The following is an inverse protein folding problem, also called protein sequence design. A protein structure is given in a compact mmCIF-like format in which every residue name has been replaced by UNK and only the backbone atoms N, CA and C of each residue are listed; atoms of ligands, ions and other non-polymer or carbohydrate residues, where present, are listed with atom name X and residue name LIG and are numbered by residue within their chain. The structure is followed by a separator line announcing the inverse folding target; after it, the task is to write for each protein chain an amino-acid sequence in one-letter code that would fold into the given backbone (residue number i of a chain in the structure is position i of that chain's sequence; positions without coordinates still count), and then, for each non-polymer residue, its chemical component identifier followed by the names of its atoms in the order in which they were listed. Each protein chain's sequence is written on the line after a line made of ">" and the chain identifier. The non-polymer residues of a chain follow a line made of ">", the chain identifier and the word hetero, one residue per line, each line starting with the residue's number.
data_IF_249156654088
#
_entry.id   IF_249156654088
#
_cell.length_a   1.000
_cell.length_b   1.000
_cell.length_c   1.000
_cell.angle_alpha   90.00
_cell.angle_beta   90.00
_cell.angle_gamma   90.00
#
_symmetry.space_group_name_H-M   'P 1'
#
loop_
_entity.id
_entity.type
_entity.pdbx_description
1 polymer ?
#
# COMPACT_ATOMS: atom_id res chain seq x y z
N UNK A 1 -29.25 22.22 23.44
CA UNK A 1 -27.83 23.05 22.56
C UNK A 1 -27.83 24.57 22.39
N UNK A 2 -27.28 25.29 22.78
CA UNK A 2 -27.31 26.73 22.83
C UNK A 2 -26.05 26.89 21.32
N UNK A 3 -26.48 28.44 20.49
CA UNK A 3 -25.76 28.46 19.47
C UNK A 3 -24.28 28.89 19.81
N UNK A 4 -23.88 29.01 21.16
CA UNK A 4 -22.66 29.50 21.76
C UNK A 4 -21.73 28.24 21.18
N UNK A 5 -22.66 27.05 22.03
CA UNK A 5 -21.65 25.84 21.80
C UNK A 5 -21.58 25.36 20.41
N UNK A 6 -22.24 25.62 19.76
CA UNK A 6 -22.09 24.83 18.36
C UNK A 6 -20.75 25.45 17.81
N UNK A 7 -21.10 27.47 17.87
CA UNK A 7 -19.30 27.95 17.73
C UNK A 7 -18.06 27.34 18.09
N UNK A 8 -17.87 26.93 19.28
CA UNK A 8 -17.13 26.64 20.24
C UNK A 8 -16.77 25.49 19.77
N UNK A 9 -17.76 24.21 19.07
CA UNK A 9 -17.49 22.70 19.16
C UNK A 9 -17.05 22.76 17.58
N UNK A 10 -17.44 24.14 16.65
CA UNK A 10 -16.86 23.88 15.52
C UNK A 10 -15.74 23.84 14.79
N UNK A 11 -15.08 24.73 15.39
CA UNK A 11 -13.20 25.00 14.93
C UNK A 11 -12.26 23.29 15.56
N UNK A 12 -12.82 22.73 16.72
CA UNK A 12 -12.03 21.35 17.74
C UNK A 12 -12.54 20.66 16.46
N UNK A 13 -14.06 20.80 16.16
CA UNK A 13 -14.30 19.56 15.06
C UNK A 13 -13.74 19.52 13.95
N UNK A 14 -13.70 20.61 13.04
CA UNK A 14 -12.86 20.89 12.38
C UNK A 14 -11.23 19.94 12.41
N UNK A 15 -10.78 20.56 13.06
CA UNK A 15 -9.48 20.50 13.80
C UNK A 15 -9.28 18.73 13.64
N UNK A 16 -10.21 17.90 14.46
CA UNK A 16 -10.57 16.42 14.39
C UNK A 16 -10.59 15.65 13.01
N UNK A 17 -11.34 16.43 12.01
CA UNK A 17 -12.01 16.13 10.46
C UNK A 17 -9.94 16.05 10.06
N UNK A 18 -9.55 17.07 10.15
CA UNK A 18 -8.24 17.68 9.27
C UNK A 18 -7.35 16.78 9.69
N UNK A 19 -7.05 16.51 11.05
CA UNK A 19 -6.35 15.23 12.04
C UNK A 19 -6.26 14.05 11.41
N UNK A 20 -7.84 13.89 11.43
CA UNK A 20 -8.35 12.31 10.89
C UNK A 20 -8.20 12.03 9.73
N UNK A 21 -8.32 13.02 8.90
CA UNK A 21 -8.04 13.07 7.32
C UNK A 21 -6.19 12.72 7.50
N UNK A 22 -5.63 12.81 7.90
CA UNK A 22 -3.98 13.26 7.68
C UNK A 22 -3.17 12.06 8.21
N UNK A 23 -4.12 11.31 9.44
CA UNK A 23 -3.67 10.27 10.19
C UNK A 23 -4.17 8.97 8.85
N UNK A 24 -5.47 9.24 8.36
CA UNK A 24 -5.54 7.87 7.34
C UNK A 24 -4.31 7.70 6.00
N UNK A 25 -3.95 9.04 6.03
CA UNK A 25 -2.67 8.78 4.76
C UNK A 25 -1.60 8.27 5.97
N UNK A 26 -0.98 9.27 6.58
CA UNK A 26 0.02 8.39 7.57
C UNK A 26 0.17 6.84 8.06
N UNK A 27 -1.16 6.56 7.80
CA UNK A 27 -1.50 4.78 8.26
C UNK A 27 -1.53 3.91 7.16
N UNK A 28 -2.26 5.09 5.81
CA UNK A 28 -1.93 4.18 3.95
C UNK A 28 -0.28 3.96 3.81
N UNK A 29 0.30 5.44 4.60
CA UNK A 29 2.07 5.06 4.10
C UNK A 29 2.73 4.10 5.26
N UNK A 30 2.46 4.11 6.20
CA UNK A 30 2.78 3.02 7.21
C UNK A 30 2.90 1.72 6.58
N UNK A 31 1.37 1.33 6.71
CA UNK A 31 1.05 -0.28 5.69
C UNK A 31 2.09 -0.50 4.36
N UNK A 32 1.98 0.26 3.55
CA UNK A 32 3.06 0.67 2.63
C UNK A 32 4.48 0.16 2.83
N UNK A 33 4.91 1.32 3.77
CA UNK A 33 6.46 0.89 4.06
C UNK A 33 6.72 -1.00 4.58
N UNK A 34 6.22 -1.06 5.31
CA UNK A 34 6.04 -2.56 5.90
C UNK A 34 5.76 -3.46 5.04
N UNK A 35 4.51 -3.46 3.78
CA UNK A 35 4.72 -3.90 2.93
C UNK A 35 5.52 -4.28 1.87
N UNK A 36 6.43 -3.17 1.20
CA UNK A 36 7.43 -3.06 0.65
C UNK A 36 8.61 -3.64 1.38
N UNK A 37 8.57 -3.63 2.49
CA UNK A 37 9.94 -3.89 2.88
C UNK A 37 9.94 -5.69 3.37
N UNK A 38 8.42 -5.87 3.71
CA UNK A 38 8.38 -7.05 3.49
C UNK A 38 8.10 -7.95 2.32
N UNK A 39 7.86 -7.64 1.08
CA UNK A 39 8.03 -7.97 0.04
C UNK A 39 9.77 -7.91 -0.40
N UNK A 40 10.56 -6.97 0.02
CA UNK A 40 11.92 -7.33 0.28
C UNK A 40 12.30 -8.08 0.65
N UNK A 41 11.71 -8.64 1.44
CA UNK A 41 12.42 -9.92 2.58
C UNK A 41 12.03 -11.33 1.69
N UNK A 42 10.80 -11.23 1.00
CA UNK A 42 10.41 -12.18 0.20
C UNK A 42 11.13 -12.24 -0.78
N UNK A 43 11.27 -11.53 -1.62
CA UNK A 43 12.61 -11.54 -2.82
C UNK A 43 13.81 -12.27 -2.58
N UNK A 44 14.33 -11.86 -0.99
CA UNK A 44 15.66 -12.79 -0.88
C UNK A 44 15.37 -14.43 -0.15
N UNK A 45 14.39 -14.69 0.27
CA UNK A 45 13.58 -15.45 0.94
C UNK A 45 13.78 -16.55 -0.65
N UNK A 46 13.35 -16.00 -1.72
CA UNK A 46 12.58 -16.79 -2.99
C UNK A 46 13.98 -17.43 -3.84
N UNK A 47 14.80 -15.92 -3.73
CA UNK A 47 16.35 -16.19 -4.36
C UNK A 47 17.33 -17.50 -3.23
N UNK A 48 16.84 -16.98 -1.64
CA UNK A 48 17.73 -18.78 -1.25
C UNK A 48 16.99 -19.57 -1.59
N UNK A 49 15.88 -19.94 -1.40
CA UNK A 49 14.77 -21.30 -2.08
C UNK A 49 15.36 -21.69 -3.26
N UNK A 50 15.43 -20.67 -4.59
CA UNK A 50 15.46 -21.03 -5.76
C UNK A 50 16.94 -21.22 -6.06
N UNK A 51 17.90 -21.21 -5.39
CA UNK A 51 19.29 -21.60 -5.36
C UNK A 51 19.57 -23.47 -4.23
N UNK A 52 19.03 -23.46 -3.44
CA UNK A 52 18.78 -24.59 -2.45
C UNK A 52 17.52 -25.57 -3.09
N UNK A 53 16.37 -25.20 -3.56
CA UNK A 53 15.83 -26.56 -4.19
C UNK A 53 16.16 -26.69 -5.71
N UNK A 54 16.91 -27.74 -5.85
CA UNK A 54 16.89 -28.02 -7.96
C UNK A 54 15.33 -28.30 -8.43
N UNK A 55 14.07 -28.59 -7.50
CA UNK A 55 12.88 -28.54 -8.22
C UNK A 55 12.55 -27.34 -8.68
N UNK A 56 12.54 -26.25 -7.96
CA UNK A 56 12.00 -25.16 -8.19
C UNK A 56 12.57 -24.32 -9.67
N UNK A 57 11.83 -23.65 -10.33
CA UNK A 57 12.30 -22.72 -11.68
C UNK A 57 12.75 -21.38 -11.01
N UNK A 58 14.18 -21.27 -11.37
CA UNK A 58 14.34 -19.69 -11.21
C UNK A 58 13.91 -18.73 -11.24
N UNK A 59 13.22 -18.47 -12.10
CA UNK A 59 11.97 -17.31 -12.63
C UNK A 59 11.29 -17.04 -11.27
N UNK A 60 10.65 -18.60 -10.33
CA UNK A 60 9.95 -17.67 -9.49
C UNK A 60 10.01 -16.89 -8.53
N UNK A 61 11.37 -16.71 -8.50
CA UNK A 61 12.09 -15.24 -7.91
C UNK A 61 11.50 -13.90 -8.72
N UNK A 62 10.72 -13.92 -9.94
CA UNK A 62 10.20 -12.30 -10.34
C UNK A 62 8.46 -12.59 -9.59
N UNK A 63 8.36 -13.70 -9.21
CA UNK A 63 6.99 -13.32 -8.58
C UNK A 63 6.96 -12.17 -7.84
N UNK A 64 7.57 -11.98 -6.47
CA UNK A 64 7.84 -10.72 -5.47
C UNK A 64 8.11 -9.62 -5.99
N UNK A 65 9.55 -9.86 -7.55
CA UNK A 65 9.58 -8.90 -8.10
C UNK A 65 8.58 -8.02 -9.09
N UNK A 66 7.56 -8.74 -9.64
CA UNK A 66 6.48 -8.38 -9.99
C UNK A 66 5.81 -7.70 -9.05
N UNK A 67 5.04 -8.50 -7.94
CA UNK A 67 4.54 -7.56 -6.70
C UNK A 67 5.50 -6.04 -6.60
N UNK A 68 7.05 -6.10 -6.39
CA UNK A 68 7.48 -4.95 -5.92
C UNK A 68 7.03 -3.88 -7.31
N UNK A 69 6.96 -4.34 -8.45
CA UNK A 69 6.54 -3.01 -9.67
C UNK A 69 4.90 -2.95 -9.13
N UNK A 70 4.48 -3.37 -8.49
CA UNK A 70 2.26 -3.41 -8.43
C UNK A 70 2.75 -2.10 -7.00
N UNK A 71 3.44 -2.40 -5.97
CA UNK A 71 3.71 -1.49 -4.90
C UNK A 71 4.22 -0.28 -5.44
N UNK A 72 5.39 -0.14 -6.27
CA UNK A 72 6.26 0.82 -6.77
C UNK A 72 4.63 1.84 -7.59
N UNK A 73 3.78 1.60 -8.38
CA UNK A 73 2.83 1.78 -9.47
C UNK A 73 2.03 2.53 -8.24
N UNK A 74 1.28 1.60 -7.02
CA UNK A 74 0.63 2.40 -6.50
C UNK A 74 1.12 3.49 -5.52
N UNK A 75 2.14 3.38 -5.27
CA UNK A 75 3.23 5.01 -4.72
C UNK A 75 2.64 5.85 -5.27
N UNK A 76 3.81 5.30 -6.54
CA UNK A 76 3.58 6.84 -7.75
C UNK A 76 2.16 7.36 -7.99
N UNK A 77 0.88 6.87 -8.11
CA UNK A 77 -0.62 6.93 -7.94
C UNK A 77 -0.61 7.77 -7.46
N UNK A 78 -0.26 7.35 -5.76
CA UNK A 78 -0.63 8.05 -4.05
C UNK A 78 -0.01 9.87 -4.07
N UNK A 79 1.13 9.23 -4.55
CA UNK A 79 2.27 10.82 -4.59
C UNK A 79 1.77 11.71 -5.65
N UNK A 80 1.36 11.32 -6.91
CA UNK A 80 0.18 12.40 -7.65
C UNK A 80 -1.22 12.93 -6.83
N UNK A 81 -1.92 12.23 -6.44
CA UNK A 81 -3.00 12.46 -5.46
C UNK A 81 -2.74 13.48 -4.55
N UNK A 82 -1.46 12.91 -3.85
CA UNK A 82 -0.64 14.29 -2.50
C UNK A 82 -0.58 15.13 -3.53
N UNK A 83 0.01 15.20 -4.47
CA UNK A 83 0.53 16.82 -4.92
C UNK A 83 -0.64 17.46 -5.03
N UNK A 84 -1.85 16.55 -5.96
CA UNK A 84 -2.49 17.73 -6.64
C UNK A 84 -3.54 18.29 -5.05
N UNK A 85 -3.42 17.70 -4.03
CA UNK A 85 -4.25 17.61 -2.98
C UNK A 85 -3.50 19.31 -2.27
N UNK A 86 -1.96 19.45 -2.23
CA UNK A 86 -1.55 20.19 -2.06
C UNK A 86 -1.11 21.53 -2.88
N UNK A 87 -1.84 21.41 -4.08
CA UNK A 87 -1.76 22.36 -4.70
C UNK A 87 -3.44 23.02 -4.82
N UNK A 88 -4.38 22.43 -3.95
CA UNK A 88 -6.03 22.74 -4.39
C UNK A 88 -6.49 24.24 -4.09
N UNK A 89 -5.62 24.91 -3.06
CA UNK A 89 -6.26 26.13 -3.63
C UNK A 89 -5.99 26.99 -5.03
N UNK A 90 -5.43 26.51 -5.95
CA UNK A 90 -4.97 26.84 -6.89
C UNK A 90 -5.79 26.37 -7.63
N UNK A 91 -6.97 25.34 -7.69
CA UNK A 91 -7.55 24.74 -8.67
C UNK A 91 -8.91 25.12 -8.64
N UNK A 92 -9.67 25.04 -9.91
CA UNK A 92 -11.09 25.18 -10.10
C UNK A 92 -11.67 24.40 -9.34
N UNK A 93 -13.21 24.78 -8.59
CA UNK A 93 -14.30 23.87 -8.22
C UNK A 93 -14.72 22.79 -9.29
N UNK A 94 -14.99 22.82 -10.35
CA UNK A 94 -14.59 21.24 -10.97
C UNK A 94 -13.63 20.13 -10.61
N UNK A 95 -12.37 20.94 -10.82
CA UNK A 95 -11.27 20.37 -10.40
C UNK A 95 -10.99 19.26 -9.64
N UNK A 96 -11.63 20.08 -8.47
CA UNK A 96 -12.26 19.91 -6.53
C UNK A 96 -13.28 18.47 -6.41
N UNK A 97 -14.17 18.82 -7.30
CA UNK A 97 -15.31 17.70 -7.40
C UNK A 97 -14.88 16.40 -8.17
N UNK A 98 -14.18 16.25 -9.03
CA UNK A 98 -13.74 15.64 -9.89
C UNK A 98 -12.48 14.58 -9.31
N UNK A 99 -11.69 15.30 -8.57
CA UNK A 99 -11.07 14.48 -7.08
C UNK A 99 -11.55 14.48 -5.41
N UNK A 100 -12.56 14.76 -5.36
CA UNK A 100 -13.37 13.97 -4.05
C UNK A 100 -14.20 12.78 -4.75
N UNK A 101 -14.28 12.05 -5.80
CA UNK A 101 -14.50 11.02 -5.98
C UNK A 101 -13.14 9.81 -6.38
N UNK A 102 -12.02 10.58 -6.13
CA UNK A 102 -10.79 9.99 -6.46
C UNK A 102 -10.55 9.42 -5.13
N UNK A 103 -10.97 9.67 -3.97
CA UNK A 103 -10.45 9.17 -2.71
C UNK A 103 -11.26 8.26 -2.03
N UNK A 104 -12.35 7.61 -2.61
CA UNK A 104 -13.37 6.32 -2.82
C UNK A 104 -11.91 5.54 -3.18
N UNK A 105 -11.21 5.72 -4.04
CA UNK A 105 -10.20 4.66 -4.85
C UNK A 105 -8.82 4.52 -4.13
N UNK A 106 -8.55 5.52 -3.10
CA UNK A 106 -7.47 5.53 -2.51
C UNK A 106 -7.57 4.12 -1.34
N UNK A 107 -8.69 4.01 -0.97
CA UNK A 107 -8.99 3.00 -0.09
C UNK A 107 -8.87 1.52 -0.89
N UNK A 108 -9.22 1.80 -2.23
CA UNK A 108 -9.26 0.49 -3.27
C UNK A 108 -7.70 0.02 -3.44
N UNK A 109 -6.87 1.33 -3.49
CA UNK A 109 -5.41 1.02 -3.58
C UNK A 109 -4.86 0.04 -2.39
N UNK A 110 -5.41 0.62 -1.26
CA UNK A 110 -4.85 0.07 -0.23
C UNK A 110 -4.85 -1.84 -0.02
N UNK A 111 -6.26 -1.41 -0.33
CA UNK A 111 -6.73 -3.37 -0.36
C UNK A 111 -5.85 -3.62 -1.44
N UNK A 112 -5.68 -3.71 -2.63
CA UNK A 112 -5.01 -4.37 -3.40
C UNK A 112 -3.64 -4.40 -3.22
N UNK A 113 -3.03 -3.41 -2.45
CA UNK A 113 -1.30 -4.34 -2.18
C UNK A 113 -1.27 -5.00 -1.05
N UNK A 114 -1.99 -4.83 -0.01
CA UNK A 114 -1.99 -5.66 0.91
C UNK A 114 -3.01 -7.06 0.19
N UNK A 115 -3.93 -7.51 -0.71
CA UNK A 115 -4.61 -8.87 -1.25
C UNK A 115 -2.90 -8.95 -2.44
N UNK A 116 -2.44 -8.39 -2.92
CA UNK A 116 -1.36 -8.57 -3.68
C UNK A 116 0.06 -9.33 -2.95
N UNK A 117 0.29 -8.71 -2.11
CA UNK A 117 1.27 -9.40 -1.06
C UNK A 117 1.25 -10.18 -0.52
N UNK A 118 -0.13 -10.21 0.08
CA UNK A 118 -0.86 -11.46 0.62
C UNK A 118 -1.00 -13.27 -0.18
N UNK A 119 -0.99 -12.80 -1.53
CA UNK A 119 -1.09 -13.75 -2.66
C UNK A 119 0.65 -14.19 -2.90
N UNK A 120 1.39 -13.07 -2.94
CA UNK A 120 2.91 -13.73 -2.86
C UNK A 120 3.38 -14.51 -2.17
N UNK A 121 2.70 -13.90 -0.32
CA UNK A 121 3.12 -14.50 0.40
C UNK A 121 2.34 -15.95 0.50
N UNK A 122 1.71 -16.06 0.34
CA UNK A 122 0.69 -17.58 0.42
C UNK A 122 1.42 -18.30 -1.09
N UNK A 123 2.38 -17.94 -1.81
CA UNK A 123 2.81 -18.23 -3.00
C UNK A 123 3.93 -18.65 -2.65
N UNK A 124 4.75 -18.14 -2.06
CA UNK A 124 6.08 -18.52 -1.13
C UNK A 124 5.73 -19.68 0.21
N UNK A 125 5.00 -19.65 0.82
CA UNK A 125 4.47 -20.69 1.69
C UNK A 125 4.17 -21.93 1.06
N UNK A 126 3.64 -22.06 0.06
CA UNK A 126 3.06 -22.87 -0.98
C UNK A 126 4.53 -23.56 -1.39
N UNK A 127 5.61 -22.81 -2.04
CA UNK A 127 6.79 -23.14 -2.45
C UNK A 127 7.76 -23.49 -1.42
N UNK A 128 7.48 -23.05 0.03
CA UNK A 128 7.98 -23.83 1.20
C UNK A 128 7.86 -25.50 1.55
N UNK A 129 6.71 -25.43 1.70
CA UNK A 129 6.21 -26.44 2.55
C UNK A 129 6.16 -27.51 1.12
N UNK A 130 6.30 -27.49 -0.60
CA UNK A 130 5.91 -28.47 -0.68
C UNK A 130 7.21 -28.71 -1.79
N UNK A 131 8.04 -28.40 -1.96
CA UNK A 131 9.03 -28.58 -2.43
C UNK A 131 10.14 -28.69 -1.47
N UNK A 132 11.09 -30.24 -1.65
CA UNK A 132 11.52 -30.53 -1.11
C UNK A 132 12.95 -30.04 -1.36
N UNK A 133 13.29 -29.53 -0.61
CA UNK A 133 14.84 -29.17 -0.44
C UNK A 133 15.80 -30.07 -0.01
N UNK A 134 16.33 -30.46 -1.24
CA UNK A 134 16.64 -31.68 -1.03
C UNK A 134 18.46 -30.85 -0.47
N UNK A 135 18.95 -31.65 0.41
CA UNK A 135 20.28 -31.39 1.28
C UNK A 135 21.27 -31.22 0.13
N UNK A 136 22.23 -30.01 0.30
CA UNK A 136 23.29 -29.69 -0.43
C UNK A 136 24.24 -31.08 0.15
N UNK A 137 24.45 -32.22 -0.46
CA UNK A 137 25.49 -32.80 -0.26
C UNK A 137 27.05 -32.45 -0.43
#
# INVERSE_FOLDING_TARGET
>A
MTDEELDAIDPDIRRIEIEGVQNIIKYFDRIHDILSTFNNILIGCFFALANFANQLPKWTVLIPIFNLAILLIVEYRMMEKSRFEANIRNKNKQEIVAHGLSIKRTNLYSLLIIVSTAMVTLSFLYALLFVNVSKPT
#
